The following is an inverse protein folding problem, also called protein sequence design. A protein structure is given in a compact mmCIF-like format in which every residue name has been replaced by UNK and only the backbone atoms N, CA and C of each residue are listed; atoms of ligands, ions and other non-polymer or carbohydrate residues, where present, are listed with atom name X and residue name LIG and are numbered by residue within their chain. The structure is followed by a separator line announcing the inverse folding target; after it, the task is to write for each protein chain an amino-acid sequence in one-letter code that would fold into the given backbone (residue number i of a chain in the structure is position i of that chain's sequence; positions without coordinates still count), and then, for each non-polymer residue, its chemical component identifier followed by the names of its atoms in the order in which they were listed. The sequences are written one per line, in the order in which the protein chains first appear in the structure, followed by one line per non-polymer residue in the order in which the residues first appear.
data_IF_437471374438
#
_entry.id   IF_437471374438
#
_cell.length_a   1.000
_cell.length_b   1.000
_cell.length_c   1.000
_cell.angle_alpha   90.00
_cell.angle_beta   90.00
_cell.angle_gamma   90.00
#
_symmetry.space_group_name_H-M   'P 1'
#
loop_
_entity.id
_entity.type
_entity.pdbx_description
1 polymer ?
#
# COMPACT_ATOMS: atom_id res chain seq x y z
N UNK A 1 2.35 3.30 19.08
CA UNK A 1 1.70 2.07 19.15
C UNK A 1 2.02 1.74 17.35
N UNK A 2 2.04 0.56 17.31
CA UNK A 2 2.59 0.37 15.62
C UNK A 2 1.28 0.64 15.07
N UNK A 3 1.71 1.01 13.69
CA UNK A 3 0.42 1.37 13.14
C UNK A 3 -0.16 0.04 12.14
N UNK A 4 0.54 -1.15 12.40
CA UNK A 4 0.16 -1.84 11.41
C UNK A 4 -0.54 -2.71 12.44
N UNK A 5 -1.13 -2.74 13.50
CA UNK A 5 -1.68 -3.54 14.61
C UNK A 5 -3.12 -3.22 13.76
N UNK A 6 -3.08 -1.82 13.23
CA UNK A 6 -4.76 -1.79 12.56
C UNK A 6 -5.21 -2.40 10.99
N UNK A 7 -4.27 -3.01 11.24
CA UNK A 7 -4.32 -4.41 10.10
C UNK A 7 -4.79 -5.63 10.42
N UNK A 8 -4.94 -5.89 11.54
CA UNK A 8 -4.73 -7.10 11.65
C UNK A 8 -7.01 -7.68 11.70
N UNK A 9 -7.80 -7.01 11.97
CA UNK A 9 -9.14 -7.40 11.37
C UNK A 9 -9.59 -6.90 10.09
N UNK A 10 -8.52 -6.88 9.28
CA UNK A 10 -8.65 -6.25 8.01
C UNK A 10 -8.06 -7.29 6.77
N UNK A 11 -7.15 -7.41 7.39
CA UNK A 11 -6.30 -8.79 6.42
C UNK A 11 -6.34 -10.26 6.57
N UNK A 12 -7.18 -11.11 5.62
CA UNK A 12 -6.99 -12.08 5.69
C UNK A 12 -6.54 -12.88 4.38
N UNK A 13 -5.74 -14.19 4.26
CA UNK A 13 -5.61 -14.97 3.85
C UNK A 13 -6.63 -15.52 2.78
N UNK A 14 -6.03 -15.16 1.50
CA UNK A 14 -7.45 -15.81 0.30
C UNK A 14 -7.81 -16.89 0.01
N UNK A 15 -7.11 -17.66 0.01
CA UNK A 15 -6.70 -19.28 0.30
C UNK A 15 -7.64 -20.07 1.58
N UNK A 16 -7.59 -19.41 2.92
CA UNK A 16 -7.32 -20.00 3.99
C UNK A 16 -8.92 -19.42 4.50
N UNK A 17 -9.08 -17.85 4.33
CA UNK A 17 -9.73 -17.21 4.97
C UNK A 17 -9.84 -16.92 6.21
N UNK A 18 -8.62 -17.40 7.02
CA UNK A 18 -8.51 -17.06 8.00
C UNK A 18 -7.31 -15.37 8.33
N UNK A 19 -7.94 -14.94 9.32
CA UNK A 19 -7.16 -13.73 9.77
C UNK A 19 -5.69 -13.55 9.47
N UNK A 20 -5.01 -12.56 9.15
CA UNK A 20 -3.58 -12.03 9.51
C UNK A 20 -3.38 -11.19 11.35
N UNK A 21 -2.39 -11.62 11.68
CA UNK A 21 -2.43 -10.78 13.03
C UNK A 21 -0.38 -10.53 12.81
N UNK A 22 -0.45 -8.76 13.34
CA UNK A 22 1.40 -8.56 13.39
C UNK A 22 1.82 -9.00 14.28
N UNK A 23 2.86 -9.51 14.14
CA UNK A 23 3.66 -9.81 15.36
C UNK A 23 4.74 -8.83 15.33
N UNK A 24 4.77 -7.66 16.17
CA UNK A 24 5.61 -6.52 16.62
C UNK A 24 6.84 -7.08 16.68
N UNK A 25 7.16 -8.39 17.50
CA UNK A 25 8.47 -8.55 17.89
C UNK A 25 9.11 -9.61 16.94
N UNK A 26 8.51 -9.77 15.99
CA UNK A 26 9.37 -10.72 14.52
C UNK A 26 8.94 -9.29 13.53
N UNK A 27 8.51 -8.78 13.63
CA UNK A 27 8.23 -7.24 12.46
C UNK A 27 7.70 -8.30 11.17
N UNK A 28 6.23 -9.25 11.61
CA UNK A 28 5.71 -9.89 9.94
C UNK A 28 4.07 -10.21 10.85
N UNK A 29 3.65 -10.63 9.55
CA UNK A 29 2.27 -10.99 9.70
C UNK A 29 2.27 -12.37 9.58
N UNK A 30 1.42 -12.83 10.50
CA UNK A 30 1.31 -14.82 10.49
C UNK A 30 -0.14 -14.62 10.75
N UNK A 31 -0.51 -15.90 9.93
CA UNK A 31 -1.79 -16.76 10.02
C UNK A 31 -1.42 -18.40 11.35
N UNK A 32 -2.89 -18.36 11.71
CA UNK A 32 -3.16 -19.14 12.75
C UNK A 32 -2.39 -20.71 12.68
N UNK A 33 -1.60 -21.06 11.40
CA UNK A 33 -0.99 -21.72 11.11
C UNK A 33 0.15 -21.78 11.21
N UNK A 34 0.53 -20.55 11.66
CA UNK A 34 2.16 -19.67 11.61
C UNK A 34 2.38 -19.27 10.52
N UNK A 35 2.14 -19.64 9.00
CA UNK A 35 2.15 -19.14 7.61
C UNK A 35 3.09 -17.80 8.06
N UNK A 36 4.14 -17.38 7.77
CA UNK A 36 4.79 -15.78 7.70
C UNK A 36 4.93 -14.82 6.46
N UNK A 37 4.49 -14.31 6.70
CA UNK A 37 4.57 -13.12 5.67
C UNK A 37 5.40 -11.96 6.59
N UNK A 38 6.70 -11.66 6.05
CA UNK A 38 7.71 -10.25 6.33
C UNK A 38 7.43 -8.74 5.97
N UNK A 39 7.61 -8.10 6.74
CA UNK A 39 7.78 -6.47 6.61
C UNK A 39 8.96 -5.85 6.13
N UNK A 40 9.09 -5.63 4.85
CA UNK A 40 10.22 -5.42 4.26
C UNK A 40 10.21 -3.64 4.28
N UNK A 41 11.14 -2.68 4.87
CA UNK A 41 11.17 -1.63 5.16
C UNK A 41 9.97 -0.86 5.41
N UNK A 42 8.75 -1.31 6.58
CA UNK A 42 7.75 -0.61 6.79
C UNK A 42 6.82 -1.24 5.74
N UNK A 43 6.47 -1.72 4.75
CA UNK A 43 5.96 -2.75 3.44
C UNK A 43 5.74 -4.17 3.96
N UNK A 44 4.20 -4.67 4.34
CA UNK A 44 4.25 -5.82 4.16
C UNK A 44 4.30 -6.46 3.23
N UNK A 45 4.80 -7.94 2.81
CA UNK A 45 4.76 -8.53 1.48
C UNK A 45 3.96 -9.82 1.75
N UNK A 46 2.70 -9.59 1.32
CA UNK A 46 2.20 -10.57 1.02
C UNK A 46 2.04 -11.32 -0.88
N UNK A 47 3.48 -11.28 -1.03
CA UNK A 47 3.36 -11.57 -2.99
C UNK A 47 3.90 -12.73 -2.43
N UNK A 48 2.99 -14.33 -2.81
CA UNK A 48 3.21 -15.28 -2.98
C UNK A 48 4.24 -15.38 -4.47
N UNK A 49 4.83 -16.40 -4.43
CA UNK A 49 5.96 -16.03 -5.65
C UNK A 49 5.19 -17.75 -6.53
N UNK A 50 3.99 -18.25 -6.23
CA UNK A 50 3.34 -19.77 -6.90
C UNK A 50 2.22 -18.84 -7.88
N UNK A 51 1.93 -17.92 -7.97
CA UNK A 51 0.86 -17.37 -8.68
C UNK A 51 2.06 -16.85 -10.01
N UNK A 52 1.76 -17.45 -10.94
CA UNK A 52 2.60 -17.53 -12.63
C UNK A 52 3.91 -16.87 -13.02
N UNK A 53 4.64 -17.26 -13.79
CA UNK A 53 6.03 -16.54 -14.27
C UNK A 53 5.77 -15.24 -15.02
N UNK A 54 4.60 -14.84 -15.67
CA UNK A 54 4.29 -13.38 -15.76
C UNK A 54 4.04 -12.19 -14.85
N UNK A 55 3.34 -12.64 -13.48
CA UNK A 55 3.65 -11.72 -12.40
C UNK A 55 5.02 -11.72 -11.92
N UNK A 56 5.86 -12.62 -11.71
CA UNK A 56 7.41 -12.40 -11.56
C UNK A 56 8.03 -11.28 -12.35
N UNK A 57 8.26 -11.64 -14.08
CA UNK A 57 8.45 -10.83 -14.90
C UNK A 57 8.13 -9.62 -14.83
N UNK A 58 6.88 -8.84 -14.36
CA UNK A 58 6.42 -7.95 -14.40
C UNK A 58 7.10 -7.31 -13.38
N UNK A 59 6.69 -8.08 -11.90
CA UNK A 59 7.56 -7.66 -10.51
C UNK A 59 9.04 -6.92 -11.05
N UNK A 60 9.69 -7.63 -11.50
CA UNK A 60 10.88 -7.48 -11.98
C UNK A 60 11.57 -6.46 -12.55
N UNK A 61 10.81 -6.04 -13.68
CA UNK A 61 10.86 -4.92 -14.85
C UNK A 61 10.40 -3.41 -14.15
N UNK A 62 8.97 -3.53 -13.56
CA UNK A 62 8.34 -2.26 -12.29
C UNK A 62 9.89 -2.50 -11.38
N UNK A 63 10.64 -2.81 -10.62
CA UNK A 63 11.94 -2.95 -9.57
C UNK A 63 12.65 -2.12 -10.23
N UNK A 64 12.72 -2.22 -11.62
CA UNK A 64 13.83 -1.31 -12.23
C UNK A 64 13.22 -0.04 -12.72
N UNK A 65 11.80 0.16 -12.65
CA UNK A 65 11.17 1.87 -13.65
C UNK A 65 10.36 2.10 -12.34
N UNK A 66 10.84 2.90 -11.16
CA UNK A 66 10.48 3.54 -10.49
C UNK A 66 9.38 4.69 -11.29
N UNK A 67 8.02 4.51 -11.19
CA UNK A 67 7.14 5.78 -11.79
C UNK A 67 6.07 5.35 -11.35
N UNK A 68 5.24 6.91 -10.55
CA UNK A 68 5.81 7.87 -10.72
C UNK A 68 7.21 8.49 -9.64
N UNK A 69 7.76 8.76 -9.85
CA UNK A 69 8.87 9.15 -9.25
C UNK A 69 9.22 10.62 -8.21
N UNK A 70 9.64 10.77 -7.14
CA UNK A 70 9.58 11.78 -6.42
C UNK A 70 10.57 13.35 -6.65
N UNK A 71 11.06 13.36 -8.20
CA UNK A 71 11.58 14.17 -8.26
C UNK A 71 11.08 15.50 -7.83
N UNK A 72 11.87 16.62 -7.75
CA UNK A 72 10.95 17.85 -7.29
C UNK A 72 10.04 18.12 -6.32
N UNK A 73 9.94 16.78 -5.75
CA UNK A 73 8.77 16.81 -4.50
C UNK A 73 9.44 16.42 -3.41
N UNK A 74 9.48 17.58 -2.27
CA UNK A 74 10.10 17.40 -0.93
C UNK A 74 9.42 17.02 0.10
N UNK A 75 8.36 17.59 0.15
CA UNK A 75 7.53 17.43 1.23
C UNK A 75 5.90 17.14 0.83
N UNK A 76 5.05 16.98 1.45
CA UNK A 76 3.49 16.58 1.50
C UNK A 76 2.54 17.65 0.55
N UNK A 77 3.24 19.67 1.10
CA UNK A 77 2.93 20.54 0.57
C UNK A 77 3.65 20.37 -0.44
N UNK A 78 4.53 20.43 -1.55
CA UNK A 78 4.90 20.36 -2.77
C UNK A 78 4.45 19.29 -3.66
N UNK A 79 3.81 18.24 -3.27
CA UNK A 79 3.19 17.17 -3.79
C UNK A 79 1.72 17.54 -3.61
N UNK A 80 1.40 17.99 -2.84
CA UNK A 80 -0.39 18.61 -2.96
C UNK A 80 -0.21 19.63 -4.24
N UNK A 81 0.67 20.37 -4.06
CA UNK A 81 0.53 21.90 -5.55
C UNK A 81 0.85 21.51 -6.76
N UNK A 82 1.81 20.12 -6.56
CA UNK A 82 1.76 19.12 -7.81
C UNK A 82 0.43 18.43 -8.55
N UNK A 83 -0.07 17.80 -7.41
CA UNK A 83 -1.05 17.00 -7.57
C UNK A 83 -2.45 17.96 -8.51
N UNK A 84 -2.51 18.84 -7.74
CA UNK A 84 -3.61 20.04 -7.76
C UNK A 84 -4.11 20.60 -8.63
N UNK A 85 -2.70 20.02 -10.08
CA UNK A 85 -2.69 20.77 -11.29
C UNK A 85 -3.37 19.44 -11.81
N UNK A 86 -3.39 18.48 -11.66
CA UNK A 86 -4.30 16.93 -12.49
C UNK A 86 -5.44 17.26 -12.35
N UNK A 87 -6.31 17.43 -13.31
CA UNK A 87 -7.46 17.25 -13.58
C UNK A 87 -8.35 16.12 -13.19
N UNK A 88 -7.66 15.60 -13.02
CA UNK A 88 -7.94 13.77 -12.46
C UNK A 88 -7.38 13.45 -10.43
N UNK A 89 -7.14 13.61 -10.44
CA UNK A 89 -6.75 13.76 -9.06
C UNK A 89 -7.91 14.64 -7.96
N UNK A 90 -8.05 15.97 -8.61
CA UNK A 90 -9.16 16.71 -8.49
C UNK A 90 -10.63 16.19 -8.37
N UNK A 91 -10.88 15.74 -9.14
CA UNK A 91 -12.19 15.04 -9.58
C UNK A 91 -12.36 13.74 -8.54
N UNK A 92 -11.40 13.05 -8.77
CA UNK A 92 -11.47 11.70 -7.43
C UNK A 92 -11.01 12.23 -6.08
N UNK A 93 -10.86 13.08 -5.83
CA UNK A 93 -10.81 13.91 -4.12
C UNK A 93 -12.38 14.76 -3.96
N UNK A 94 -13.00 15.52 -5.09
CA UNK A 94 -14.17 15.69 -4.87
C UNK A 94 -15.22 14.49 -4.81
N UNK A 95 -15.29 13.62 -5.65
CA UNK A 95 -15.95 12.60 -5.51
C UNK A 95 -16.10 11.95 -4.31
N UNK A 96 -14.78 11.70 -3.79
CA UNK A 96 -14.75 10.44 -2.98
C UNK A 96 -14.64 11.37 -1.21
N UNK A 97 -15.77 10.56 -0.59
CA UNK A 97 -16.18 11.05 0.72
C UNK A 97 -15.50 11.42 1.58
N UNK A 98 -14.89 12.03 2.59
CA UNK A 98 -14.22 12.23 3.71
C UNK A 98 -14.63 10.58 4.70
N UNK A 99 -13.61 10.01 5.44
CA UNK A 99 -13.50 9.07 6.15
C UNK A 99 -13.55 7.64 5.59
N UNK A 100 -13.91 7.66 4.03
CA UNK A 100 -13.91 6.50 3.40
C UNK A 100 -12.67 5.64 3.60
N UNK A 101 -12.56 4.47 3.09
CA UNK A 101 -12.09 3.85 2.89
C UNK A 101 -11.26 3.38 1.53
N UNK A 102 -10.50 3.56 1.05
CA UNK A 102 -9.82 3.62 -0.37
C UNK A 102 -9.35 2.34 -0.73
N UNK A 103 -9.22 1.22 -1.69
CA UNK A 103 -7.89 0.64 -2.12
C UNK A 103 -7.99 1.01 -3.23
N UNK A 104 -6.39 1.57 -3.34
CA UNK A 104 -5.42 1.58 -4.66
C UNK A 104 -5.27 0.08 -5.59
N UNK A 105 -5.15 -0.36 -6.51
CA UNK A 105 -4.47 -1.30 -7.04
C UNK A 105 -3.30 -0.34 -8.03
N UNK A 106 -2.05 -0.96 -8.17
CA UNK A 106 -1.49 -0.52 -8.84
C UNK A 106 -0.76 0.45 -8.46
N UNK A 107 -0.08 0.99 -7.48
CA UNK A 107 -0.43 2.47 -6.95
C UNK A 107 1.02 2.90 -7.18
N UNK A 108 1.66 2.37 -7.45
CA UNK A 108 3.40 2.59 -8.16
C UNK A 108 3.98 2.97 -6.61
N UNK A 109 4.45 4.26 -7.04
CA UNK A 109 5.26 5.64 -5.80
C UNK A 109 3.73 5.33 -4.53
N UNK A 110 2.88 5.30 -5.17
CA UNK A 110 2.03 6.10 -4.47
C UNK A 110 1.84 7.64 -4.11
N UNK A 111 1.87 8.50 -4.87
CA UNK A 111 1.72 9.73 -5.35
C UNK A 111 0.27 10.44 -4.92
N UNK A 112 -0.53 9.59 -5.90
CA UNK A 112 -2.26 9.18 -5.73
C UNK A 112 -2.77 9.21 -4.37
N UNK A 113 -1.75 8.12 -3.41
CA UNK A 113 -2.63 7.36 -2.29
C UNK A 113 -2.25 8.30 -1.26
N UNK A 114 -0.96 8.80 -1.81
CA UNK A 114 -0.56 10.27 -0.65
C UNK A 114 -1.66 11.68 -0.82
N UNK A 115 -1.67 11.93 -1.74
CA UNK A 115 -2.96 12.83 -2.26
C UNK A 115 -4.06 13.07 -1.56
N UNK A 116 -4.79 11.79 -1.74
CA UNK A 116 -6.09 11.29 -1.01
C UNK A 116 -6.69 11.20 0.70
N UNK A 117 -4.71 10.90 0.91
CA UNK A 117 -5.11 10.62 2.37
C UNK A 117 -5.44 11.71 3.34
N UNK A 118 -5.65 13.06 2.87
CA UNK A 118 -6.25 14.02 3.67
C UNK A 118 -7.93 13.11 3.43
N UNK A 119 -8.17 14.38 4.53
CA UNK A 119 -9.66 14.30 4.78
C UNK A 119 -10.04 13.06 6.30
N UNK A 120 -9.09 12.60 6.74
CA UNK A 120 -9.39 10.88 7.73
C UNK A 120 -9.65 10.14 6.59
N UNK A 121 -9.59 10.22 5.46
CA UNK A 121 -9.41 8.73 4.56
C UNK A 121 -8.81 7.79 4.76
N UNK A 122 -9.45 6.66 4.98
CA UNK A 122 -7.97 5.64 5.62
C UNK A 122 -7.51 4.81 3.82
N UNK A 123 -6.30 4.73 3.50
CA UNK A 123 -6.13 4.03 2.33
C UNK A 123 -5.33 3.06 2.43
N UNK A 124 -5.51 2.24 1.37
CA UNK A 124 -4.73 0.84 1.60
C UNK A 124 -4.58 0.70 -0.19
N UNK A 125 -2.63 0.49 -0.10
CA UNK A 125 -1.95 0.77 -1.44
C UNK A 125 -1.40 -0.31 -1.96
N UNK A 126 -1.82 -0.75 -3.03
CA UNK A 126 -0.94 -1.95 -3.25
C UNK A 126 -0.52 -2.39 -4.60
N UNK A 127 1.08 -2.78 -4.73
CA UNK A 127 1.72 -2.70 -5.97
C UNK A 127 2.42 -4.17 -6.07
N UNK A 128 2.95 -4.52 -7.20
CA UNK A 128 4.00 -5.52 -7.57
C UNK A 128 5.12 -5.44 -6.91
N UNK A 129 5.82 -4.07 -7.03
CA UNK A 129 7.04 -3.65 -7.25
C UNK A 129 7.43 -2.83 -5.90
N UNK A 130 8.42 -4.09 -4.93
CA UNK A 130 8.32 -3.50 -3.18
C UNK A 130 9.64 -2.44 -3.80
N UNK A 131 10.06 -1.82 -4.83
CA UNK A 131 10.99 -0.73 -4.86
C UNK A 131 10.17 0.83 -4.40
N UNK A 132 8.92 0.64 -5.87
CA UNK A 132 8.28 1.66 -5.51
C UNK A 132 7.08 1.81 -4.46
N UNK A 133 6.81 0.98 -3.96
CA UNK A 133 6.07 0.77 -2.31
C UNK A 133 7.06 1.47 -1.26
N UNK A 134 8.35 1.10 -1.00
CA UNK A 134 9.20 1.36 -0.11
C UNK A 134 10.07 3.12 -0.85
N UNK A 135 10.04 3.54 -1.68
CA UNK A 135 9.84 4.71 -2.07
C UNK A 135 8.36 5.59 -1.47
N UNK A 136 7.62 5.01 -1.27
CA UNK A 136 6.02 5.71 -0.90
C UNK A 136 6.40 5.42 0.28
N UNK A 137 6.52 4.74 1.07
CA UNK A 137 6.38 4.75 2.78
C UNK A 137 7.59 5.23 3.09
N UNK A 138 8.43 5.55 2.52
CA UNK A 138 9.57 6.44 3.14
C UNK A 138 9.32 7.71 2.87
N UNK A 139 7.99 7.95 1.75
CA UNK A 139 7.87 9.67 1.73
C UNK A 139 7.05 9.83 2.40
N UNK A 140 6.05 9.04 2.88
CA UNK A 140 4.85 8.22 4.26
C UNK A 140 5.01 8.70 5.29
N UNK A 141 6.41 8.12 5.33
CA UNK A 141 6.96 8.36 6.74
C UNK A 141 7.66 9.87 7.07
N UNK A 142 8.50 9.92 6.26
CA UNK A 142 9.26 11.58 6.37
C UNK A 142 7.91 12.85 6.52
N UNK A 143 6.46 12.47 6.10
CA UNK A 143 5.70 13.40 5.96
C UNK A 143 4.59 12.82 7.30
N UNK A 144 4.94 12.12 7.84
CA UNK A 144 4.32 11.44 8.92
C UNK A 144 2.54 11.42 8.38
N UNK A 145 2.11 10.73 7.80
CA UNK A 145 1.23 10.25 7.49
C UNK A 145 0.63 8.83 7.77
N UNK A 146 -0.33 8.86 8.88
CA UNK A 146 -0.46 7.54 9.58
C UNK A 146 -2.07 7.05 9.18
N UNK A 147 -2.52 7.04 8.35
CA UNK A 147 -3.80 6.48 7.60
C UNK A 147 -3.45 6.12 6.39
N UNK A 148 -2.36 6.03 5.27
CA UNK A 148 -2.02 5.59 4.51
C UNK A 148 -1.12 3.97 4.79
N UNK A 149 -1.45 3.18 4.06
CA UNK A 149 -0.74 1.12 4.26
C UNK A 149 -0.67 0.96 2.98
N UNK A 150 1.03 0.69 2.45
CA UNK A 150 1.62 0.42 1.71
C UNK A 150 1.58 -1.32 1.69
N UNK A 151 1.29 -1.87 0.69
CA UNK A 151 1.30 -3.29 0.81
C UNK A 151 1.59 -3.79 -0.75
N UNK A 152 2.39 -5.14 -0.31
CA UNK A 152 2.50 -5.66 -1.78
C UNK A 152 1.76 -7.18 -1.57
N UNK A 153 1.34 -6.88 -3.06
CA UNK A 153 0.20 -7.90 -3.10
C UNK A 153 -0.47 -8.14 -4.66
N UNK A 154 -0.19 -8.80 -5.40
CA UNK A 154 -0.80 -9.42 -6.51
C UNK A 154 -2.36 -8.95 -6.96
N UNK A 155 -2.95 -7.93 -7.59
CA UNK A 155 -4.42 -8.01 -7.53
C UNK A 155 -5.15 -9.16 -8.20
N UNK A 156 -5.04 -10.27 -8.62
CA UNK A 156 -5.11 -11.90 -8.46
C UNK A 156 -5.29 -12.69 -7.05
N UNK A 157 -4.62 -12.01 -5.74
CA UNK A 157 -4.84 -12.79 -4.31
C UNK A 157 -4.90 -11.27 -3.27
N UNK A 158 -5.92 -11.23 -3.37
CA UNK A 158 -6.12 -9.86 -2.39
C UNK A 158 -6.17 -10.41 -1.02
N UNK A 159 -5.62 -9.79 -0.04
CA UNK A 159 -5.49 -10.26 1.41
C UNK A 159 -6.27 -9.25 1.66
N UNK A 160 -7.60 -8.99 2.07
CA UNK A 160 -8.32 -8.25 2.63
C UNK A 160 -9.83 -9.26 2.69
N UNK A 161 -10.52 -8.94 3.88
CA UNK A 161 -11.95 -9.46 3.81
C UNK A 161 -12.99 -8.86 2.48
N UNK A 162 -13.77 -9.84 2.58
CA UNK A 162 -14.68 -9.72 1.29
C UNK A 162 -15.82 -8.20 1.37
N UNK A 163 -16.24 -7.98 2.41
CA UNK A 163 -16.55 -6.35 2.52
C UNK A 163 -15.83 -5.79 3.14
N UNK A 164 -14.37 -5.06 2.24
CA UNK A 164 -13.71 -4.47 2.63
C UNK A 164 -14.22 -2.75 2.08
#
# INVERSE_FOLDING_TARGET
MNRLLNLDNILVHPKKETFLKYNDLKNCFETEDKKRFDVISGVPDFFVRDVDNLSLTQSNFYNEIKFPNYDKIDDFGSLLDKSERSIFFKKLDEEIEMFSKILEVGCGTGQLSIFLSRYQRQIFSIDLSIKSLEMGENFRKKNNIENLFFLRMNLFNLFFIKDF
#
